data_IF_666586137763
#
_entry.id   IF_666586137763
#
_cell.length_a   1.000
_cell.length_b   1.000
_cell.length_c   1.000
_cell.angle_alpha   90.00
_cell.angle_beta   90.00
_cell.angle_gamma   90.00
#
_symmetry.space_group_name_H-M   'P 1'
#
loop_
_entity.id
_entity.type
_entity.pdbx_description
1 polymer ?
#
# COMPACT_ATOMS: atom_id res chain seq x y z
N UNK A 1 -6.69 18.33 -6.12
CA UNK A 1 -7.46 16.47 -5.40
C UNK A 1 -6.65 15.35 -6.03
N UNK A 2 -7.01 14.89 -7.66
CA UNK A 2 -6.26 13.76 -7.82
C UNK A 2 -5.15 12.95 -7.14
N UNK A 3 -4.10 13.71 -7.24
CA UNK A 3 -2.97 13.23 -6.07
C UNK A 3 -3.37 12.78 -5.00
N UNK A 4 -3.65 13.26 -3.97
CA UNK A 4 -4.54 13.53 -2.69
C UNK A 4 -5.07 12.02 -2.11
N UNK A 5 -6.23 12.04 -3.41
CA UNK A 5 -7.06 10.68 -3.83
C UNK A 5 -6.51 9.50 -4.24
N UNK A 6 -5.24 9.54 -4.64
CA UNK A 6 -4.30 8.39 -5.34
C UNK A 6 -3.61 8.25 -4.08
N UNK A 7 -2.94 8.70 -3.15
CA UNK A 7 -2.43 8.85 -2.11
C UNK A 7 -2.93 8.17 -0.98
N UNK A 8 -4.54 8.35 -0.79
CA UNK A 8 -5.87 7.56 0.61
C UNK A 8 -6.20 6.17 -0.54
N UNK A 9 -5.98 6.13 -1.64
CA UNK A 9 -6.43 4.99 -2.54
C UNK A 9 -5.29 3.80 -1.99
N UNK A 10 -3.77 4.45 -2.31
CA UNK A 10 -2.95 3.52 -1.77
C UNK A 10 -2.55 3.00 -0.94
N UNK A 11 -2.73 3.87 0.44
CA UNK A 11 -3.03 3.26 1.59
C UNK A 11 -3.65 2.10 2.06
N UNK A 12 -5.26 2.59 1.37
CA UNK A 12 -6.38 1.61 1.53
C UNK A 12 -5.58 0.80 0.90
N UNK A 13 -4.97 0.38 -0.03
CA UNK A 13 -4.90 -1.03 -0.68
C UNK A 13 -3.51 -1.62 0.34
N UNK A 14 -2.77 -0.88 1.01
CA UNK A 14 -1.65 -1.31 1.73
C UNK A 14 -2.78 -1.93 2.82
N UNK A 15 -3.06 -1.57 3.68
CA UNK A 15 -3.86 -1.69 4.83
C UNK A 15 -5.02 -3.53 4.07
N UNK A 16 -5.51 -3.56 2.92
CA UNK A 16 -6.39 -4.53 2.78
C UNK A 16 -5.07 -5.57 2.55
N UNK A 17 -4.08 -5.71 1.72
CA UNK A 17 -3.04 -6.28 1.87
C UNK A 17 -2.44 -6.69 2.28
N UNK A 18 -2.00 -6.29 3.90
CA UNK A 18 -1.37 -6.45 5.08
C UNK A 18 -2.81 -7.34 5.84
N UNK A 19 -3.89 -7.08 5.74
CA UNK A 19 -5.13 -7.91 5.86
C UNK A 19 -5.33 -9.14 5.79
N UNK A 20 -4.77 -9.30 4.53
CA UNK A 20 -4.86 -10.85 3.56
C UNK A 20 -3.82 -11.66 3.43
N UNK A 21 -2.50 -11.05 4.32
CA UNK A 21 -1.37 -11.25 4.59
C UNK A 21 -1.71 -12.09 5.68
N UNK A 22 -2.30 -11.50 6.79
CA UNK A 22 -2.87 -12.09 8.06
C UNK A 22 -3.33 -13.17 7.61
N UNK A 23 -4.48 -13.38 6.98
CA UNK A 23 -5.25 -14.20 6.78
C UNK A 23 -4.43 -15.44 6.34
N UNK A 24 -3.72 -15.22 5.30
CA UNK A 24 -2.90 -16.53 4.08
C UNK A 24 -2.09 -16.92 5.55
N UNK A 25 -1.29 -16.26 6.41
CA UNK A 25 -0.27 -16.78 7.46
C UNK A 25 -1.25 -17.76 8.58
N UNK A 26 -2.52 -17.17 8.88
CA UNK A 26 -3.45 -18.04 9.49
C UNK A 26 -4.11 -19.31 9.34
N UNK A 27 -4.27 -19.19 7.12
CA UNK A 27 -4.28 -20.45 6.54
C UNK A 27 -3.40 -21.47 6.36
N UNK A 28 -1.86 -21.19 6.74
CA UNK A 28 -0.82 -21.91 6.36
C UNK A 28 -0.20 -21.80 5.19
N UNK A 29 -0.57 -21.02 4.70
CA UNK A 29 -0.38 -20.53 2.84
C UNK A 29 0.71 -19.33 2.81
N UNK A 30 1.72 -20.20 2.36
CA UNK A 30 3.08 -19.47 2.33
C UNK A 30 2.88 -18.94 1.12
N UNK A 31 2.69 -19.24 0.19
CA UNK A 31 2.70 -18.87 -1.00
C UNK A 31 1.80 -17.02 -1.43
N UNK A 32 0.57 -17.40 -1.23
CA UNK A 32 -0.51 -15.99 -0.77
C UNK A 32 0.28 -15.44 0.29
N UNK A 33 0.57 -15.53 0.75
CA UNK A 33 1.29 -14.71 2.15
C UNK A 33 2.27 -13.98 1.32
N UNK A 34 3.61 -14.62 0.86
CA UNK A 34 4.10 -13.56 0.25
C UNK A 34 3.76 -12.98 -0.59
N UNK A 35 2.63 -13.30 -1.60
CA UNK A 35 2.27 -12.37 -2.45
C UNK A 35 1.62 -11.30 -1.52
N UNK A 36 0.67 -11.37 -1.06
CA UNK A 36 0.06 -10.46 -0.44
C UNK A 36 1.39 -9.48 0.48
N UNK A 37 1.90 -10.16 1.05
CA UNK A 37 3.15 -9.24 1.19
C UNK A 37 3.98 -8.15 0.05
N UNK A 38 4.35 -8.89 -1.11
CA UNK A 38 4.93 -8.10 -1.87
C UNK A 38 3.86 -7.22 -2.83
N UNK A 39 2.89 -7.06 -3.12
CA UNK A 39 1.87 -6.52 -3.34
C UNK A 39 1.23 -5.31 -1.90
N UNK A 40 1.36 -5.58 -1.30
CA UNK A 40 1.28 -4.54 -0.02
C UNK A 40 2.63 -3.45 -0.02
N UNK A 41 3.68 -4.39 -0.19
CA UNK A 41 4.79 -3.15 -0.45
C UNK A 41 5.18 -2.32 -1.70
N UNK A 42 4.30 -2.39 -2.79
CA UNK A 42 4.37 -2.17 -4.24
C UNK A 42 3.21 -0.80 -4.00
N UNK A 43 2.27 -1.40 -3.11
CA UNK A 43 1.23 -0.10 -3.13
C UNK A 43 1.68 1.30 -1.99
N UNK A 44 2.48 0.50 -0.91
CA UNK A 44 3.03 1.32 -0.01
C UNK A 44 4.54 2.50 -0.97
N UNK A 45 5.02 1.68 -1.36
CA UNK A 45 5.92 2.57 -2.64
C UNK A 45 5.04 3.49 -3.13
N UNK A 46 3.94 3.36 -4.18
CA UNK A 46 3.09 4.41 -4.72
C UNK A 46 2.57 5.40 -3.63
N UNK A 47 1.90 4.90 -2.16
CA UNK A 47 1.92 5.43 -1.64
C UNK A 47 2.77 7.07 -0.92
N UNK A 48 4.07 6.38 -0.88
CA UNK A 48 5.58 7.58 -0.23
C UNK A 48 5.65 8.66 -1.69
N UNK A 49 5.71 7.36 -2.28
CA UNK A 49 5.72 8.58 -3.98
C UNK A 49 5.10 9.89 -4.01
N UNK A 50 4.05 9.40 -4.18
CA UNK A 50 2.34 10.34 -3.83
C UNK A 50 2.34 11.54 -3.07
N UNK A 51 3.01 10.77 -1.64
CA UNK A 51 2.89 12.05 -0.19
C UNK A 51 4.15 12.85 -0.62
N UNK A 52 5.62 12.59 -1.20
CA UNK A 52 6.69 13.13 -1.29
C UNK A 52 6.56 14.44 -2.54
N UNK A 53 5.56 13.70 -3.13
CA UNK A 53 4.93 14.69 -4.23
C UNK A 53 4.31 15.71 -3.83
N UNK A 54 2.92 15.61 -2.72
CA UNK A 54 2.30 16.30 -2.26
C UNK A 54 3.09 17.72 -1.63
N UNK A 55 4.14 17.04 -0.85
CA UNK A 55 4.85 18.05 -0.03
C UNK A 55 5.66 18.55 -0.60
N UNK A 56 6.31 18.07 -1.64
CA UNK A 56 7.07 19.46 -2.70
C UNK A 56 6.34 19.80 -3.34
N UNK A 57 5.19 19.90 -3.76
CA UNK A 57 4.26 20.36 -4.47
C UNK A 57 3.74 22.02 -3.36
N UNK A 58 3.32 21.71 -1.87
CA UNK A 58 3.05 22.33 -1.31
C UNK A 58 3.80 23.33 -0.45
N UNK A 59 5.47 22.69 -0.42
CA UNK A 59 6.02 23.55 -0.04
C UNK A 59 7.56 24.00 -0.86
N UNK A 60 7.29 23.80 -1.73
CA UNK A 60 7.43 24.37 -3.04
C UNK A 60 7.23 25.75 -3.32
#
# INVERSE_FOLDING_TARGET
>A
MGRLNGAMGAEQLVAAKITEFGAHLTAGDRAAAERARTEALAALEVHLDLTDQLISQTFA
#
